data_IF_932375303434
#
_entry.id   IF_932375303434
#
_cell.length_a   1.000
_cell.length_b   1.000
_cell.length_c   1.000
_cell.angle_alpha   90.00
_cell.angle_beta   90.00
_cell.angle_gamma   90.00
#
_symmetry.space_group_name_H-M   'P 1'
#
loop_
_entity.id
_entity.type
_entity.pdbx_description
1 polymer ?
#
# COMPACT_ATOMS: atom_id res chain seq x y z
N UNK A 1 -7.44 0.62 5.19
CA UNK A 1 -8.21 1.12 3.91
C UNK A 1 -8.76 -0.30 2.49
N UNK A 2 -8.07 -1.27 2.66
CA UNK A 2 -8.74 -2.35 2.26
C UNK A 2 -10.33 -2.74 2.53
N UNK A 3 -10.85 -2.90 3.96
CA UNK A 3 -11.81 -3.41 4.36
C UNK A 3 -12.63 -2.61 4.19
N UNK A 4 -12.67 -0.68 4.10
CA UNK A 4 -13.55 0.13 4.07
C UNK A 4 -13.92 0.36 2.71
N UNK A 5 -13.04 0.05 1.74
CA UNK A 5 -13.41 0.23 0.52
C UNK A 5 -14.21 -1.17 -0.39
N UNK A 6 -14.04 -2.06 0.29
CA UNK A 6 -15.10 -3.15 0.61
C UNK A 6 -16.56 -2.70 0.81
N UNK A 7 -16.63 -1.73 2.03
CA UNK A 7 -18.25 -1.57 2.44
C UNK A 7 -18.95 -0.29 1.42
N UNK A 8 -17.59 0.72 1.73
CA UNK A 8 -17.70 1.37 0.62
C UNK A 8 -17.85 1.69 -0.72
N UNK A 9 -18.51 0.76 -1.28
CA UNK A 9 -18.12 0.28 -2.92
C UNK A 9 -17.14 0.73 -3.61
N UNK A 10 -16.42 1.13 -2.66
CA UNK A 10 -15.04 1.08 -3.38
C UNK A 10 -13.64 0.83 -3.29
N UNK A 11 -13.87 -0.16 -4.23
CA UNK A 11 -13.06 -1.26 -4.20
C UNK A 11 -11.36 -1.09 -4.70
N UNK A 12 -10.66 -0.86 -3.51
CA UNK A 12 -9.51 -0.65 -3.60
C UNK A 12 -8.12 -1.62 -3.73
N UNK A 13 -7.74 -2.35 -5.17
CA UNK A 13 -6.75 -3.71 -4.94
C UNK A 13 -5.74 -3.71 -3.49
N UNK A 14 -5.63 -4.70 -3.16
CA UNK A 14 -5.18 -5.09 -1.83
C UNK A 14 -3.59 -4.89 -2.26
N UNK A 15 -2.86 -4.83 -3.30
CA UNK A 15 -1.64 -4.80 -4.51
C UNK A 15 -1.47 -2.93 -3.47
N UNK A 16 -2.27 -2.15 -3.88
CA UNK A 16 -2.02 -1.02 -3.51
C UNK A 16 -2.12 -0.45 -2.13
N UNK A 17 -3.31 -1.05 -1.38
CA UNK A 17 -3.10 -0.80 0.18
C UNK A 17 -1.66 -1.11 0.53
N UNK A 18 -1.18 -1.95 0.25
CA UNK A 18 0.16 -2.70 1.12
C UNK A 18 1.37 -2.00 0.47
N UNK A 19 0.98 -1.44 -0.84
CA UNK A 19 1.96 -0.55 -1.26
C UNK A 19 2.73 1.15 -0.70
N UNK A 20 1.19 1.39 -0.04
CA UNK A 20 0.61 2.76 0.21
C UNK A 20 1.41 2.77 1.29
N UNK A 21 0.56 0.83 2.12
CA UNK A 21 1.34 0.95 3.74
C UNK A 21 2.49 1.21 3.81
N UNK A 22 3.20 0.34 3.10
CA UNK A 22 4.57 0.34 3.15
C UNK A 22 5.87 1.62 3.44
N UNK A 23 5.04 2.03 2.24
CA UNK A 23 5.75 3.25 1.80
C UNK A 23 5.55 4.18 2.88
N UNK A 24 4.39 4.25 3.72
CA UNK A 24 4.39 5.32 4.93
C UNK A 24 4.44 4.93 5.79
N UNK A 25 5.02 3.39 6.46
CA UNK A 25 5.60 3.17 7.44
C UNK A 25 6.91 3.30 7.45
N UNK A 26 7.90 2.85 6.11
CA UNK A 26 9.10 3.31 5.62
C UNK A 26 9.52 4.35 5.24
N UNK A 27 8.53 5.69 5.90
CA UNK A 27 8.67 6.96 4.68
C UNK A 27 9.90 7.99 4.78
N UNK A 28 10.80 7.45 6.32
CA UNK A 28 12.60 7.39 6.26
C UNK A 28 13.21 7.12 5.20
N UNK A 29 13.02 5.96 4.60
CA UNK A 29 13.93 5.17 4.12
C UNK A 29 13.48 5.04 2.66
N UNK A 30 14.51 6.35 1.54
CA UNK A 30 13.98 6.41 0.20
C UNK A 30 13.88 5.24 -1.14
N UNK A 31 14.73 4.05 -0.37
CA UNK A 31 14.35 2.54 -0.99
C UNK A 31 13.52 2.07 -1.23
N UNK A 32 12.22 2.03 0.25
CA UNK A 32 11.38 1.47 0.70
C UNK A 32 10.95 1.29 -0.49
N UNK A 33 10.21 2.07 -1.99
CA UNK A 33 9.50 2.17 -2.78
C UNK A 33 10.20 0.66 -3.82
N UNK A 34 10.97 0.72 -4.02
CA UNK A 34 12.11 -0.19 -4.25
C UNK A 34 12.47 -1.36 -4.07
N UNK A 35 12.78 -1.98 -2.74
CA UNK A 35 12.54 -2.85 -1.96
C UNK A 35 11.09 -3.91 -2.24
N UNK A 36 9.72 -3.36 -2.25
CA UNK A 36 8.12 -3.89 -2.37
C UNK A 36 8.62 -4.33 -3.73
N UNK A 37 8.67 -3.61 -4.59
CA UNK A 37 8.66 -3.80 -6.43
C UNK A 37 9.67 -4.73 -6.36
N UNK A 38 10.56 -5.21 -5.81
CA UNK A 38 11.33 -6.40 -6.46
C UNK A 38 11.01 -7.61 -6.11
N UNK A 39 9.86 -8.30 -5.61
CA UNK A 39 9.32 -9.45 -5.29
C UNK A 39 8.33 -10.16 -6.36
#
# INVERSE_FOLDING_TARGET
MFLAGKVEETPRPLKDVILISYEMIHKKDPAAAQRIKQK
#
